data_IF_722163675063
#
_entry.id   IF_722163675063
#
_cell.length_a   1.000
_cell.length_b   1.000
_cell.length_c   1.000
_cell.angle_alpha   90.00
_cell.angle_beta   90.00
_cell.angle_gamma   90.00
#
_symmetry.space_group_name_H-M   'P 1'
#
loop_
_entity.id
_entity.type
_entity.pdbx_description
1 polymer ?
#
# COMPACT_ATOMS: atom_id res chain seq x y z
N UNK A 1 18.03 0.11 -11.97
CA UNK A 1 19.25 0.69 -11.38
C UNK A 1 19.25 2.06 -11.90
N UNK A 2 19.96 2.21 -13.02
CA UNK A 2 20.16 3.59 -13.69
C UNK A 2 19.01 4.85 -13.98
N UNK A 3 17.95 3.82 -14.48
CA UNK A 3 16.78 4.73 -14.68
C UNK A 3 16.10 4.89 -13.00
N UNK A 4 16.55 4.20 -12.30
CA UNK A 4 15.88 5.37 -10.90
C UNK A 4 16.73 5.94 -10.19
N UNK A 5 18.42 5.84 -10.50
CA UNK A 5 19.05 6.93 -9.89
C UNK A 5 18.79 8.02 -10.76
N UNK A 6 19.37 8.00 -11.95
CA UNK A 6 19.14 9.47 -13.04
C UNK A 6 17.65 10.15 -13.48
N UNK A 7 16.53 9.24 -13.54
CA UNK A 7 15.81 9.59 -13.61
C UNK A 7 14.82 10.93 -12.95
N UNK A 8 15.02 11.01 -11.62
CA UNK A 8 14.31 12.09 -11.16
C UNK A 8 15.22 13.32 -11.29
N UNK A 9 16.32 13.11 -11.65
CA UNK A 9 17.88 14.60 -12.22
C UNK A 9 16.73 14.89 -13.31
N UNK A 10 17.08 13.79 -14.10
CA UNK A 10 16.43 14.11 -15.58
C UNK A 10 15.29 14.93 -16.00
N UNK A 11 13.94 14.41 -15.04
CA UNK A 11 12.61 14.87 -14.80
C UNK A 11 12.35 16.28 -14.00
N UNK A 12 13.96 16.94 -14.33
CA UNK A 12 14.14 17.90 -13.41
C UNK A 12 15.35 18.75 -14.46
N UNK A 13 15.57 18.12 -15.38
CA UNK A 13 16.54 19.03 -16.20
C UNK A 13 15.52 19.62 -17.39
N UNK A 14 16.60 20.89 -17.38
CA UNK A 14 15.48 22.16 -18.05
C UNK A 14 15.77 22.23 -19.44
N UNK A 15 17.02 21.51 -19.74
CA UNK A 15 17.02 21.35 -21.26
C UNK A 15 16.49 20.19 -22.23
N UNK A 16 15.43 20.81 -23.07
CA UNK A 16 14.90 20.00 -23.84
C UNK A 16 13.66 19.18 -22.72
N UNK A 17 13.11 19.88 -21.72
CA UNK A 17 12.22 19.68 -20.73
C UNK A 17 11.43 18.40 -21.41
N UNK A 18 10.23 18.95 -22.44
CA UNK A 18 9.49 17.86 -22.93
C UNK A 18 9.22 16.67 -23.75
N UNK A 19 10.90 16.54 -24.17
CA UNK A 19 11.36 15.05 -24.89
C UNK A 19 11.41 14.58 -24.05
N UNK A 20 12.45 14.89 -22.69
CA UNK A 20 13.14 14.35 -21.68
C UNK A 20 12.49 14.00 -20.88
N UNK A 21 10.96 14.45 -20.43
CA UNK A 21 9.94 13.98 -19.88
C UNK A 21 9.09 12.98 -20.66
N UNK A 22 8.85 12.94 -21.38
CA UNK A 22 7.90 11.93 -22.41
C UNK A 22 8.96 10.35 -22.47
N UNK A 23 10.06 10.57 -22.34
CA UNK A 23 11.06 9.54 -22.13
C UNK A 23 10.88 9.08 -21.27
N UNK A 24 11.48 9.87 -20.22
CA UNK A 24 10.99 9.66 -18.93
C UNK A 24 9.55 8.51 -18.43
N UNK A 25 8.69 9.66 -18.58
CA UNK A 25 7.12 9.10 -18.32
C UNK A 25 6.86 7.71 -18.89
N UNK A 26 7.23 7.74 -20.17
CA UNK A 26 7.28 6.04 -20.79
C UNK A 26 7.98 5.31 -20.24
N UNK A 27 9.15 5.38 -20.38
CA UNK A 27 10.20 4.22 -19.54
C UNK A 27 10.04 3.91 -17.90
N UNK A 28 9.29 4.95 -17.36
CA UNK A 28 8.79 4.51 -15.65
C UNK A 28 7.48 3.86 -16.10
N UNK A 29 6.78 3.83 -17.24
CA UNK A 29 5.36 3.34 -16.95
C UNK A 29 5.83 1.83 -17.53
N UNK A 30 6.68 1.74 -18.69
CA UNK A 30 7.08 0.32 -18.99
C UNK A 30 7.50 -0.35 -18.00
N UNK A 31 8.32 0.33 -17.47
CA UNK A 31 8.76 -0.70 -15.96
C UNK A 31 8.13 -0.72 -14.72
N UNK A 32 6.94 0.24 -14.54
CA UNK A 32 5.86 -0.23 -13.53
C UNK A 32 4.51 -1.09 -14.01
N UNK A 33 4.17 -1.26 -15.22
CA UNK A 33 3.55 -2.05 -15.72
C UNK A 33 4.57 -3.50 -16.15
N UNK A 34 5.87 -3.41 -16.08
CA UNK A 34 6.90 -4.82 -16.00
C UNK A 34 6.85 -5.31 -14.85
N UNK A 35 6.62 -4.81 -14.01
CA UNK A 35 6.27 -4.73 -12.23
C UNK A 35 5.26 -5.59 -12.19
N UNK A 36 4.07 -4.38 -12.18
CA UNK A 36 2.46 -4.84 -12.22
C UNK A 36 2.10 -6.40 -13.03
N UNK A 37 2.93 -6.86 -14.49
CA UNK A 37 2.68 -8.13 -15.22
C UNK A 37 4.13 -9.07 -14.32
N UNK A 38 4.91 -9.21 -13.77
CA UNK A 38 5.78 -10.24 -13.10
C UNK A 38 5.20 -10.64 -11.38
N UNK A 39 4.88 -9.33 -10.86
CA UNK A 39 4.80 -9.30 -9.22
C UNK A 39 3.54 -8.90 -8.66
N UNK A 40 2.39 -9.48 -7.97
CA UNK A 40 1.22 -9.33 -7.32
C UNK A 40 1.64 -8.12 -6.38
N UNK A 41 1.58 -6.52 -6.95
CA UNK A 41 1.66 -5.16 -5.81
C UNK A 41 0.76 -4.71 -5.51
N UNK A 42 -0.65 -5.17 -5.50
CA UNK A 42 -1.66 -4.46 -5.85
C UNK A 42 -1.76 -3.42 -6.75
N UNK A 43 -2.26 -2.19 -5.78
CA UNK A 43 -2.91 -0.82 -6.56
C UNK A 43 -1.21 0.01 -6.99
N UNK A 44 -0.19 -0.90 -5.77
CA UNK A 44 0.88 0.21 -6.07
C UNK A 44 1.49 0.71 -7.62
N UNK A 45 1.60 -0.11 -8.32
CA UNK A 45 2.24 0.05 -9.83
C UNK A 45 0.99 0.98 -11.00
N UNK A 46 0.16 0.80 -10.30
CA UNK A 46 -1.11 1.61 -10.79
C UNK A 46 -0.94 3.36 -10.86
N UNK A 47 -0.81 3.28 -9.35
CA UNK A 47 -0.75 4.78 -8.67
C UNK A 47 0.59 5.02 -8.67
N UNK A 48 1.68 4.66 -8.97
CA UNK A 48 2.84 4.80 -10.01
C UNK A 48 2.76 5.08 -11.00
N UNK A 49 1.99 4.93 -12.00
CA UNK A 49 1.65 5.64 -13.74
C UNK A 49 1.30 6.77 -13.31
N UNK A 50 0.30 6.80 -12.55
CA UNK A 50 -0.85 8.22 -12.40
C UNK A 50 0.38 9.45 -11.21
N UNK A 51 1.12 8.62 -10.78
CA UNK A 51 1.99 10.06 -10.15
C UNK A 51 3.13 10.37 -11.30
N UNK A 52 3.24 10.26 -12.65
CA UNK A 52 3.94 10.53 -13.85
C UNK A 52 3.36 11.50 -14.23
N UNK A 53 1.59 11.32 -14.27
CA UNK A 53 0.69 12.16 -15.22
C UNK A 53 1.70 13.55 -15.01
N UNK A 54 1.82 14.68 -13.97
CA UNK A 54 2.50 15.97 -13.31
C UNK A 54 3.71 16.35 -14.54
N UNK A 55 4.20 14.87 -14.96
CA UNK A 55 5.37 15.29 -15.81
C UNK A 55 5.33 15.30 -17.05
N UNK A 56 3.96 14.95 -17.50
CA UNK A 56 3.93 15.12 -19.28
C UNK A 56 3.65 16.46 -19.33
N UNK A 57 4.83 16.71 -20.46
CA UNK A 57 4.26 17.92 -20.69
C UNK A 57 2.91 18.27 -21.73
N UNK A 58 2.62 19.47 -21.72
CA UNK A 58 1.60 20.33 -22.15
C UNK A 58 1.23 19.52 -23.45
N UNK A 59 2.34 19.89 -24.84
CA UNK A 59 1.82 19.24 -26.05
C UNK A 59 1.48 17.58 -25.54
N UNK A 60 1.92 16.53 -25.12
CA UNK A 60 1.00 15.51 -24.97
C UNK A 60 -0.38 15.31 -24.47
N UNK A 61 -0.77 16.62 -23.45
CA UNK A 61 -2.24 16.72 -23.18
C UNK A 61 -2.72 17.38 -24.43
N UNK A 62 -1.98 18.39 -25.14
CA UNK A 62 -2.65 18.63 -26.04
C UNK A 62 -3.06 17.77 -27.83
N UNK A 63 -2.11 16.70 -27.38
CA UNK A 63 -2.26 16.05 -28.66
C UNK A 63 -3.57 14.67 -28.42
N UNK A 64 -3.52 14.77 -27.07
CA UNK A 64 -4.44 13.94 -26.40
C UNK A 64 -6.03 14.63 -26.36
N UNK A 65 -6.02 15.57 -26.25
CA UNK A 65 -7.35 16.51 -26.21
C UNK A 65 -7.68 16.74 -27.24
N UNK A 66 -7.26 16.88 -28.72
CA UNK A 66 -7.23 16.92 -29.89
C UNK A 66 -7.65 15.95 -30.76
N UNK A 67 -7.40 14.35 -29.90
CA UNK A 67 -7.95 13.19 -30.55
C UNK A 67 -9.27 13.14 -30.16
N UNK A 68 -9.68 11.72 -31.07
CA UNK A 68 -10.90 11.08 -31.36
C UNK A 68 -11.07 10.87 -29.26
N UNK A 69 -10.47 10.34 -29.23
CA UNK A 69 -10.68 9.69 -27.92
C UNK A 69 -10.86 10.59 -26.99
N UNK A 70 -9.90 11.82 -26.98
CA UNK A 70 -9.74 12.54 -25.84
C UNK A 70 -11.00 13.44 -25.83
N UNK A 71 -11.62 13.79 -26.79
CA UNK A 71 -12.62 14.53 -27.64
C UNK A 71 -13.93 13.65 -27.39
N UNK A 72 -14.35 12.31 -27.07
CA UNK A 72 -14.87 11.35 -26.30
C UNK A 72 -15.01 11.19 -25.13
N UNK A 73 -14.04 11.57 -24.15
CA UNK A 73 -14.04 11.70 -22.85
C UNK A 73 -14.31 12.76 -22.57
N UNK A 74 -14.05 13.79 -22.93
CA UNK A 74 -14.46 14.90 -22.62
C UNK A 74 -15.53 15.69 -22.76
N UNK A 75 -16.28 14.70 -23.87
CA UNK A 75 -17.88 15.00 -23.56
C UNK A 75 -18.67 14.21 -22.80
N UNK A 76 -17.86 13.01 -22.25
CA UNK A 76 -18.64 12.05 -21.42
C UNK A 76 -18.15 12.49 -20.14
N UNK A 77 -17.12 13.30 -19.74
CA UNK A 77 -17.02 13.98 -18.51
C UNK A 77 -17.80 15.32 -18.37
N UNK A 78 -17.97 16.26 -19.44
CA UNK A 78 -18.12 17.74 -19.48
C UNK A 78 -19.43 17.72 -18.46
N UNK A 79 -20.55 17.28 -18.53
CA UNK A 79 -21.66 17.10 -17.43
C UNK A 79 -20.68 17.16 -15.96
N UNK A 80 -20.18 16.06 -15.29
CA UNK A 80 -19.31 15.82 -13.94
C UNK A 80 -18.07 16.76 -13.76
N UNK A 81 -17.54 17.41 -15.13
CA UNK A 81 -16.50 18.16 -14.65
C UNK A 81 -17.47 20.08 -14.30
N UNK A 82 -18.48 19.84 -15.38
CA UNK A 82 -19.11 20.96 -14.65
C UNK A 82 -19.47 21.26 -12.84
N UNK A 83 -20.70 20.36 -12.80
CA UNK A 83 -21.15 19.93 -11.67
C UNK A 83 -19.98 20.23 -10.58
N UNK A 84 -18.92 19.42 -10.85
CA UNK A 84 -17.33 19.55 -10.00
C UNK A 84 -16.83 21.00 -9.22
N UNK A 85 -16.81 21.71 -10.77
CA UNK A 85 -16.65 22.90 -10.87
C UNK A 85 -17.34 23.84 -10.25
N UNK A 86 -18.51 23.92 -10.85
CA UNK A 86 -19.48 24.70 -10.23
C UNK A 86 -19.49 24.64 -8.80
N UNK A 87 -19.56 22.88 -7.74
CA UNK A 87 -19.78 22.45 -6.34
C UNK A 87 -18.23 23.28 -6.09
N UNK A 88 -17.23 23.26 -6.67
CA UNK A 88 -15.63 23.39 -5.92
C UNK A 88 -15.81 25.37 -5.87
N UNK A 89 -16.15 25.76 -6.81
CA UNK A 89 -16.21 27.50 -6.68
C UNK A 89 -17.41 27.58 -6.00
N UNK A 90 -18.64 27.30 -6.21
CA UNK A 90 -19.36 27.75 -4.76
C UNK A 90 -18.64 27.39 -3.44
N UNK A 91 -17.76 26.04 -3.27
CA UNK A 91 -17.19 26.75 -1.90
C UNK A 91 -16.43 27.67 -1.64
N UNK A 92 -15.56 28.23 -2.65
CA UNK A 92 -14.10 28.97 -2.84
C UNK A 92 -13.16 28.28 -2.44
N UNK A 93 -13.39 26.51 -2.55
CA UNK A 93 -11.61 26.13 -2.30
C UNK A 93 -10.71 25.91 -3.92
N UNK A 94 -10.74 26.34 -4.63
CA UNK A 94 -10.33 26.25 -6.10
C UNK A 94 -10.88 27.64 -6.60
N UNK A 95 -11.33 28.58 -6.11
CA UNK A 95 -11.21 30.30 -6.64
C UNK A 95 -9.79 30.21 -6.69
N UNK A 96 -9.45 30.65 -7.72
CA UNK A 96 -8.12 31.20 -8.07
C UNK A 96 -7.77 32.35 -7.02
N UNK A 97 -6.97 31.74 -5.86
CA UNK A 97 -6.37 32.72 -5.28
C UNK A 97 -5.59 33.25 -6.33
N UNK A 98 -5.86 34.77 -6.34
CA UNK A 98 -5.07 35.70 -7.49
C UNK A 98 -3.43 34.88 -6.83
N UNK A 99 -2.20 34.21 -7.18
CA UNK A 99 -1.33 34.02 -7.39
C UNK A 99 -0.80 34.92 -6.86
N UNK A 100 -0.23 35.40 -5.13
CA UNK A 100 -0.10 36.56 -5.16
C UNK A 100 1.74 37.22 -5.63
N UNK A 101 0.47 38.26 -6.14
CA UNK A 101 2.26 38.64 -6.99
C UNK A 101 2.93 39.11 -6.10
N UNK A 102 3.06 39.25 -4.97
CA UNK A 102 4.19 39.20 -3.77
C UNK A 102 4.59 38.10 -3.43
N UNK A 103 5.93 38.12 -3.45
CA UNK A 103 7.40 37.43 -2.87
C UNK A 103 6.59 36.25 -1.64
N UNK A 104 6.95 35.12 -1.68
CA UNK A 104 6.03 34.36 -0.78
C UNK A 104 7.10 35.31 0.60
N UNK A 105 5.63 35.33 1.74
CA UNK A 105 6.53 35.89 2.74
C UNK A 105 7.27 34.95 3.00
N UNK A 106 8.77 36.12 3.71
CA UNK A 106 9.97 35.58 3.69
C UNK A 106 9.73 34.11 4.82
N UNK A 107 9.12 34.40 5.90
CA UNK A 107 8.39 33.15 6.51
C UNK A 107 8.31 31.63 6.05
N UNK A 108 7.25 32.16 5.23
CA UNK A 108 6.87 30.69 4.33
C UNK A 108 7.99 30.18 3.12
N UNK A 109 9.08 30.54 2.75
CA UNK A 109 10.44 30.20 2.19
C UNK A 109 11.09 29.53 3.00
N UNK A 110 11.21 30.08 4.21
CA UNK A 110 11.96 30.04 5.27
C UNK A 110 11.58 28.60 5.94
N UNK A 111 9.97 28.15 6.55
CA UNK A 111 9.50 27.13 6.49
C UNK A 111 9.86 26.06 5.83
N UNK A 112 9.55 26.31 3.91
CA UNK A 112 9.89 25.21 3.16
C UNK A 112 11.33 25.19 3.01
N UNK A 113 11.96 25.73 3.04
CA UNK A 113 13.41 25.40 3.31
C UNK A 113 14.00 24.32 4.52
N UNK A 114 13.85 24.77 5.75
CA UNK A 114 13.49 24.01 7.16
C UNK A 114 13.24 22.54 7.14
N UNK A 115 12.07 22.39 6.21
CA UNK A 115 11.45 20.87 6.08
C UNK A 115 12.14 20.33 4.71
N UNK A 116 12.73 21.15 3.60
CA UNK A 116 13.96 20.53 3.24
C UNK A 116 15.43 20.11 3.72
N UNK A 117 15.65 20.91 4.70
CA UNK A 117 17.03 20.31 5.00
C UNK A 117 16.33 19.40 6.23
N UNK A 118 15.73 19.07 6.72
CA UNK A 118 14.78 18.34 7.72
C UNK A 118 14.55 16.38 7.15
N UNK A 119 14.38 16.91 5.38
CA UNK A 119 14.36 15.92 4.79
C UNK A 119 15.51 14.75 4.27
N UNK A 120 16.03 16.30 4.45
CA UNK A 120 17.91 15.67 3.61
C UNK A 120 18.21 15.25 5.33
N UNK A 121 18.38 15.51 5.97
CA UNK A 121 19.18 15.10 7.18
C UNK A 121 18.41 13.95 8.16
N UNK A 122 17.06 13.53 7.31
CA UNK A 122 16.14 12.41 7.82
C UNK A 122 16.59 11.36 7.01
N UNK A 123 17.00 11.77 5.72
CA UNK A 123 17.71 10.73 4.18
C UNK A 123 18.94 10.62 5.17
N UNK A 124 20.24 11.95 5.51
CA UNK A 124 21.51 11.23 5.54
C UNK A 124 21.50 10.25 6.81
N UNK A 125 20.85 10.57 7.89
CA UNK A 125 20.71 9.60 9.31
C UNK A 125 19.91 8.39 9.17
N UNK A 126 19.84 8.19 8.21
CA UNK A 126 19.26 6.29 7.51
C UNK A 126 20.58 5.78 6.61
N UNK A 127 22.04 6.72 6.38
CA UNK A 127 22.68 5.95 5.99
C UNK A 127 23.46 5.44 6.63
N UNK A 128 23.46 5.93 8.16
CA UNK A 128 23.91 5.12 9.12
C UNK A 128 23.05 5.97 10.87
N UNK A 129 22.45 5.50 10.99
CA UNK A 129 20.99 5.62 11.97
C UNK A 129 22.12 5.55 13.46
N UNK A 130 23.04 4.37 13.53
CA UNK A 130 23.54 5.04 14.92
C UNK A 130 24.75 5.94 15.42
N UNK A 131 25.35 6.14 13.86
CA UNK A 131 26.07 7.62 13.79
C UNK A 131 25.47 8.98 14.21
N UNK A 132 24.11 8.87 13.61
CA UNK A 132 24.15 10.55 13.12
C UNK A 132 22.79 10.32 14.29
N UNK A 133 22.39 9.75 14.90
CA UNK A 133 21.08 10.07 16.04
C UNK A 133 21.43 10.74 16.86
N UNK A 134 23.05 11.03 17.23
CA UNK A 134 23.67 11.67 18.01
C UNK A 134 23.08 12.80 18.33
N UNK A 135 22.84 13.49 16.60
CA UNK A 135 22.62 14.76 15.90
C UNK A 135 21.30 15.14 15.96
N UNK A 136 20.72 14.02 15.30
CA UNK A 136 19.02 13.93 15.05
C UNK A 136 18.65 12.77 16.22
N UNK A 137 18.64 13.30 17.18
CA UNK A 137 17.67 12.14 18.01
C UNK A 137 16.21 11.85 17.55
N UNK A 138 16.04 10.60 18.23
CA UNK A 138 14.14 10.40 17.72
C UNK A 138 13.54 11.22 18.47
N UNK A 139 13.18 12.33 19.33
CA UNK A 139 12.30 12.90 19.44
C UNK A 139 11.96 14.09 17.88
N UNK A 140 12.99 14.28 17.56
CA UNK A 140 12.92 14.62 16.29
C UNK A 140 11.87 14.19 15.16
N UNK A 141 11.54 13.07 15.66
CA UNK A 141 10.73 11.97 14.40
C UNK A 141 9.40 12.17 14.76
N UNK A 142 9.03 13.33 15.98
CA UNK A 142 7.63 14.09 15.64
C UNK A 142 7.35 14.90 14.59
N UNK A 143 8.27 15.84 14.44
CA UNK A 143 8.25 16.45 13.18
C UNK A 143 7.82 15.68 11.81
N UNK A 144 8.48 14.63 11.37
CA UNK A 144 8.09 13.92 10.45
C UNK A 144 7.15 13.29 10.03
N UNK A 145 6.58 12.46 11.67
CA UNK A 145 5.39 11.96 11.51
C UNK A 145 4.20 13.00 11.70
N UNK A 146 4.38 14.34 12.05
CA UNK A 146 3.17 15.40 12.23
C UNK A 146 3.04 15.63 10.76
N UNK A 147 4.05 16.37 9.86
CA UNK A 147 4.27 16.67 8.73
C UNK A 147 3.88 15.68 7.32
N UNK A 148 3.91 14.56 8.08
CA UNK A 148 3.75 13.07 7.38
C UNK A 148 5.55 12.86 6.04
N UNK A 149 6.35 13.58 6.62
CA UNK A 149 7.40 13.60 5.64
C UNK A 149 8.67 12.98 6.35
N UNK A 150 8.51 11.82 7.24
CA UNK A 150 9.14 10.74 7.20
C UNK A 150 9.27 10.38 6.12
N UNK A 151 10.50 9.63 5.96
CA UNK A 151 10.75 8.66 4.76
C UNK A 151 11.72 7.11 5.45
N UNK A 152 10.92 6.11 4.38
CA UNK A 152 11.88 5.10 4.73
C UNK A 152 12.16 3.88 3.31
N UNK A 153 13.26 3.97 2.95
CA UNK A 153 13.42 3.26 1.65
C UNK A 153 13.92 1.61 1.71
N UNK A 154 13.77 0.89 2.75
CA UNK A 154 14.10 -0.52 2.93
C UNK A 154 13.36 -1.43 2.31
N UNK A 155 13.21 -2.15 0.88
CA UNK A 155 12.53 -2.92 0.16
C UNK A 155 12.90 -4.69 0.60
N UNK A 156 13.79 -4.32 -0.04
CA UNK A 156 14.91 -5.67 -0.64
C UNK A 156 16.10 -6.32 -0.06
N UNK A 157 17.23 -5.14 0.32
CA UNK A 157 18.47 -5.11 0.23
C UNK A 157 18.83 -4.60 1.66
N UNK A 158 20.05 -4.64 2.70
CA UNK A 158 20.60 -6.18 2.64
C UNK A 158 20.14 -7.37 3.07
N UNK A 159 19.01 -6.68 4.17
CA UNK A 159 17.91 -7.68 4.87
C UNK A 159 16.75 -7.82 4.78
N UNK A 160 17.01 -8.70 3.27
CA UNK A 160 14.91 -9.07 3.23
C UNK A 160 14.26 -10.00 4.51
N UNK A 161 12.94 -9.92 4.04
CA UNK A 161 12.32 -10.94 5.33
C UNK A 161 12.65 -12.35 4.57
N UNK A 162 12.92 -13.15 5.88
CA UNK A 162 13.34 -14.59 5.35
C UNK A 162 12.54 -15.40 6.25
N UNK A 163 11.28 -14.70 6.08
CA UNK A 163 9.77 -15.53 6.67
C UNK A 163 8.92 -15.03 5.52
N UNK A 164 8.08 -16.03 5.37
CA UNK A 164 6.45 -15.84 4.97
C UNK A 164 4.94 -17.22 4.98
N UNK A 165 4.08 -17.23 4.67
CA UNK A 165 3.58 -18.03 5.07
C UNK A 165 2.20 -17.65 4.55
N UNK A 166 0.81 -18.79 4.73
CA UNK A 166 -0.09 -18.60 5.07
C UNK A 166 -1.18 -18.59 6.41
N UNK A 167 -2.75 -18.22 5.94
CA UNK A 167 -3.61 -18.23 7.55
C UNK A 167 -4.43 -19.98 6.83
N UNK A 168 -4.51 -20.21 8.07
CA UNK A 168 -5.32 -21.55 8.45
C UNK A 168 -6.58 -20.78 9.52
N UNK A 169 -7.72 -20.38 8.92
CA UNK A 169 -8.96 -19.83 10.16
C UNK A 169 -9.82 -20.66 10.27
N UNK A 170 -9.49 -21.61 11.39
CA UNK A 170 -10.59 -22.83 12.02
C UNK A 170 -11.64 -22.09 12.67
N UNK A 171 -13.03 -22.36 12.29
CA UNK A 171 -14.04 -22.80 13.36
C UNK A 171 -14.85 -23.99 13.45
N UNK A 172 -14.64 -23.83 14.85
CA UNK A 172 -15.12 -25.45 15.56
C UNK A 172 -16.85 -24.96 15.90
N UNK A 173 -17.79 -25.68 14.97
CA UNK A 173 -19.25 -24.98 15.04
C UNK A 173 -19.63 -26.22 16.44
N UNK A 174 -21.39 -25.85 17.27
CA UNK A 174 -21.55 -26.27 17.95
C UNK A 174 -21.65 -27.97 17.72
N UNK A 175 -22.12 -28.89 16.92
CA UNK A 175 -21.93 -30.26 16.65
C UNK A 175 -20.67 -30.58 16.59
N UNK A 176 -19.59 -29.78 17.06
CA UNK A 176 -18.11 -30.15 16.53
C UNK A 176 -17.40 -30.28 15.28
N UNK A 177 -17.78 -30.18 14.18
CA UNK A 177 -17.53 -30.37 13.02
C UNK A 177 -16.41 -28.94 12.97
N UNK A 178 -15.34 -29.17 12.42
CA UNK A 178 -14.40 -28.01 12.04
C UNK A 178 -14.50 -27.71 10.25
N UNK A 179 -14.47 -26.44 10.37
CA UNK A 179 -14.89 -25.63 9.21
C UNK A 179 -13.72 -24.41 8.81
N UNK A 180 -13.42 -24.33 7.60
CA UNK A 180 -12.96 -23.37 6.99
C UNK A 180 -13.35 -21.90 7.08
N UNK A 181 -13.39 -20.59 7.90
CA UNK A 181 -13.97 -19.42 8.29
C UNK A 181 -13.34 -18.56 7.20
N UNK A 182 -12.31 -18.85 6.73
CA UNK A 182 -11.94 -17.76 5.61
C UNK A 182 -12.67 -18.03 4.24
N UNK A 183 -12.05 -19.31 3.78
CA UNK A 183 -13.02 -19.70 2.42
C UNK A 183 -14.04 -20.66 2.75
N UNK A 184 -15.38 -20.51 2.94
CA UNK A 184 -16.26 -21.02 3.01
C UNK A 184 -16.52 -22.43 2.47
N UNK A 185 -16.52 -23.76 2.69
CA UNK A 185 -17.14 -24.63 1.94
C UNK A 185 -15.60 -25.55 1.65
N UNK A 186 -14.46 -24.78 1.63
CA UNK A 186 -13.18 -25.41 1.14
C UNK A 186 -12.29 -25.90 2.40
N UNK A 187 -11.11 -27.08 2.61
CA UNK A 187 -10.72 -27.41 3.20
C UNK A 187 -9.95 -26.47 3.85
N UNK A 188 -9.48 -27.00 5.35
CA UNK A 188 -8.12 -26.43 5.95
C UNK A 188 -7.21 -25.83 5.60
N UNK A 189 -6.35 -24.99 4.76
CA UNK A 189 -5.11 -25.46 4.09
C UNK A 189 -3.60 -25.63 4.47
N UNK A 190 -3.77 -26.83 5.35
CA UNK A 190 -2.91 -26.81 6.28
C UNK A 190 -1.20 -27.04 5.66
N UNK A 191 -1.40 -27.67 3.84
CA UNK A 191 -0.47 -27.79 3.37
C UNK A 191 -0.67 -26.43 2.30
N UNK A 192 1.16 -25.91 2.19
CA UNK A 192 1.30 -24.83 1.09
C UNK A 192 0.30 -24.75 -0.02
N UNK A 193 -0.39 -23.62 -0.02
CA UNK A 193 -1.31 -23.00 -1.33
C UNK A 193 -0.68 -22.83 -2.43
N UNK A 194 -1.05 -23.44 -3.77
CA UNK A 194 -0.05 -23.22 -5.03
C UNK A 194 0.33 -21.45 -5.39
N UNK A 195 -0.69 -21.00 -4.96
CA UNK A 195 -0.99 -19.24 -5.06
C UNK A 195 -1.55 -18.83 -3.31
N UNK A 196 -0.76 -18.82 -2.55
CA UNK A 196 -0.63 -18.23 -1.21
C UNK A 196 -1.24 -16.70 -1.73
N UNK A 197 -0.92 -15.60 -2.55
CA UNK A 197 -1.42 -14.56 -2.58
C UNK A 197 -2.78 -14.22 -2.93
N UNK A 198 -3.70 -15.61 -3.72
CA UNK A 198 -4.65 -15.59 -4.32
C UNK A 198 -5.80 -15.72 -2.43
N UNK A 199 -5.42 -16.61 -1.47
CA UNK A 199 -5.99 -16.86 -0.37
C UNK A 199 -5.82 -15.32 0.51
N UNK A 200 -5.11 -14.31 0.47
CA UNK A 200 -5.44 -12.94 0.84
C UNK A 200 -6.87 -12.09 0.57
N UNK A 201 -7.33 -12.63 -0.46
CA UNK A 201 -8.63 -11.89 -1.50
C UNK A 201 -8.56 -10.53 -1.19
N UNK A 202 -7.09 -10.22 -1.87
CA UNK A 202 -7.04 -8.55 -2.67
C UNK A 202 -6.56 -7.83 -1.45
N UNK A 203 -6.04 -6.87 -1.98
CA UNK A 203 -5.23 -6.30 -1.14
C UNK A 203 -5.28 -5.63 0.22
N UNK A 204 -6.87 -5.06 0.44
CA UNK A 204 -6.64 -4.49 1.58
C UNK A 204 -6.94 -5.57 2.63
N UNK A 205 -7.77 -6.94 2.45
CA UNK A 205 -7.20 -8.21 3.60
C UNK A 205 -5.63 -8.49 3.58
N UNK A 206 -4.98 -8.75 2.44
CA UNK A 206 -3.60 -8.67 2.59
C UNK A 206 -2.88 -7.50 3.47
N UNK A 207 -3.09 -6.40 3.16
CA UNK A 207 -2.99 -5.55 4.32
C UNK A 207 -2.78 -5.89 5.56
N UNK A 208 -3.97 -6.05 6.38
CA UNK A 208 -4.82 -6.18 7.24
C UNK A 208 -4.67 -7.85 7.96
N UNK A 209 -4.09 -8.60 7.32
CA UNK A 209 -3.52 -10.40 7.34
C UNK A 209 -2.04 -9.98 8.05
N UNK A 210 -1.43 -9.22 7.30
CA UNK A 210 0.15 -9.29 7.62
C UNK A 210 0.12 -8.34 8.20
N UNK A 211 -1.11 -7.37 8.90
CA UNK A 211 -0.68 -6.50 10.23
C UNK A 211 -1.18 -7.62 11.72
N UNK A 212 -2.37 -8.65 11.66
CA UNK A 212 -2.87 -9.61 12.76
C UNK A 212 -1.57 -10.42 12.69
N UNK A 213 -0.81 -10.75 11.73
CA UNK A 213 0.30 -11.70 12.17
C UNK A 213 1.76 -11.12 12.72
N UNK A 214 1.78 -9.96 12.48
CA UNK A 214 2.43 -9.38 13.31
C UNK A 214 2.25 -9.05 14.78
N UNK A 215 3.24 -9.09 16.14
CA UNK A 215 2.95 -8.23 17.30
C UNK A 215 2.07 -6.98 17.59
N UNK A 216 2.00 -6.27 16.62
CA UNK A 216 1.57 -5.39 16.45
C UNK A 216 -0.21 -5.39 16.24
N UNK A 217 -0.51 -6.15 16.13
CA UNK A 217 -1.85 -6.80 15.55
C UNK A 217 -2.36 -6.98 16.39
N UNK A 218 -1.80 -7.58 17.51
CA UNK A 218 -2.34 -8.79 18.38
C UNK A 218 -3.72 -7.84 18.88
N UNK A 219 -3.92 -6.67 18.67
CA UNK A 219 -5.47 -6.07 19.67
C UNK A 219 -6.47 -6.22 18.34
N UNK A 220 -6.21 -6.21 17.70
CA UNK A 220 -7.07 -6.68 16.39
C UNK A 220 -7.26 -8.28 16.21
N UNK A 221 -6.67 -8.93 16.71
CA UNK A 221 -7.25 -10.70 16.59
C UNK A 221 -8.29 -10.63 17.34
N UNK A 222 -9.03 -10.36 18.68
CA UNK A 222 -10.15 -10.52 19.28
C UNK A 222 -11.21 -9.97 18.35
N UNK A 223 -11.35 -8.92 17.58
CA UNK A 223 -12.08 -8.21 16.86
C UNK A 223 -12.56 -8.89 15.66
N UNK A 224 -11.60 -9.52 14.78
CA UNK A 224 -11.08 -10.34 13.92
C UNK A 224 -11.97 -11.56 13.70
N UNK A 225 -11.74 -12.47 15.12
CA UNK A 225 -12.61 -13.61 15.06
C UNK A 225 -13.62 -13.36 15.43
N UNK A 226 -14.24 -12.69 16.13
CA UNK A 226 -15.62 -12.14 16.06
C UNK A 226 -16.38 -11.56 14.77
N UNK A 227 -15.84 -10.84 13.59
CA UNK A 227 -16.11 -10.81 12.64
C UNK A 227 -16.34 -11.93 11.81
N UNK A 228 -15.42 -13.33 12.07
CA UNK A 228 -15.92 -14.19 11.29
C UNK A 228 -16.56 -15.14 11.63
N UNK A 229 -16.80 -15.05 13.36
CA UNK A 229 -17.71 -15.72 13.99
C UNK A 229 -19.30 -15.24 13.33
N UNK A 230 -19.34 -14.08 13.58
CA UNK A 230 -20.56 -13.23 13.19
C UNK A 230 -20.84 -13.03 11.58
N UNK A 231 -19.96 -13.04 10.82
CA UNK A 231 -19.92 -14.09 9.35
C UNK A 231 -21.14 -15.12 8.77
N UNK A 232 -19.97 -15.96 9.23
CA UNK A 232 -20.39 -17.61 9.27
C UNK A 232 -21.48 -17.20 9.96
N UNK A 233 -21.92 -17.19 10.81
CA UNK A 233 -23.19 -17.62 11.74
C UNK A 233 -24.36 -16.96 10.74
N UNK A 234 -24.08 -15.95 10.21
CA UNK A 234 -24.95 -14.84 9.27
C UNK A 234 -25.45 -15.65 8.00
N UNK A 235 -24.43 -16.06 7.41
CA UNK A 235 -24.44 -16.25 5.86
C UNK A 235 -24.81 -18.14 5.94
N UNK A 236 -23.99 -18.95 6.71
CA UNK A 236 -24.31 -20.36 7.05
C UNK A 236 -25.26 -21.27 7.91
N UNK A 237 -25.11 -20.41 9.32
CA UNK A 237 -26.18 -20.98 10.26
C UNK A 237 -27.46 -21.01 9.95
N UNK A 238 -27.65 -19.53 9.90
CA UNK A 238 -29.02 -19.16 9.76
C UNK A 238 -29.92 -19.38 11.21
N UNK A 239 -30.87 -19.96 10.80
CA UNK A 239 -31.75 -20.55 11.85
C UNK A 239 -31.04 -21.76 12.95
N UNK A 240 -30.28 -22.61 11.86
CA UNK A 240 -29.22 -23.78 12.90
C UNK A 240 -28.45 -23.50 13.58
N UNK A 241 -28.89 -24.14 15.11
CA UNK A 241 -27.91 -23.37 16.23
C UNK A 241 -26.40 -24.34 16.17
N UNK A 242 -26.60 -25.39 15.81
CA UNK A 242 -26.10 -26.44 16.14
C UNK A 242 -24.52 -26.21 14.45
N UNK A 243 -25.18 -25.57 13.65
CA UNK A 243 -23.91 -24.90 12.57
C UNK A 243 -23.77 -23.68 13.04
N UNK A 244 -23.72 -23.18 14.60
CA UNK A 244 -23.24 -21.83 15.22
C UNK A 244 -22.24 -22.44 15.56
N UNK A 245 -20.63 -21.12 15.03
CA UNK A 245 -19.66 -21.11 15.78
C UNK A 245 -19.49 -20.86 17.16
N UNK A 246 -18.56 -21.91 17.93
CA UNK A 246 -18.26 -21.84 19.02
C UNK A 246 -16.85 -21.76 19.61
N UNK A 247 -16.03 -22.14 18.70
CA UNK A 247 -14.77 -21.34 18.96
C UNK A 247 -14.00 -20.99 17.29
N UNK A 248 -13.14 -20.19 17.54
CA UNK A 248 -12.49 -19.45 15.74
C UNK A 248 -10.25 -19.72 16.94
N UNK A 249 -9.80 -20.48 15.59
CA UNK A 249 -8.67 -20.67 16.04
C UNK A 249 -7.67 -19.96 14.52
N UNK A 250 -7.04 -19.22 14.90
CA UNK A 250 -6.52 -18.36 13.63
C UNK A 250 -5.23 -18.70 13.82
N UNK A 251 -4.61 -19.39 12.70
CA UNK A 251 -3.40 -20.35 12.52
C UNK A 251 -2.72 -19.49 11.51
N UNK A 252 -1.60 -19.91 11.96
CA UNK A 252 -0.54 -19.63 10.61
C UNK A 252 0.68 -20.52 10.79
N UNK A 253 0.83 -20.92 9.26
CA UNK A 253 1.63 -21.50 9.09
C UNK A 253 2.51 -20.98 8.70
N UNK A 254 4.00 -20.79 9.08
CA UNK A 254 5.48 -20.30 9.08
C UNK A 254 6.01 -20.79 8.58
N UNK A 255 6.26 -20.71 7.45
CA UNK A 255 7.82 -20.61 6.32
C UNK A 255 8.93 -20.08 6.49
N UNK A 256 10.19 -20.34 6.95
CA UNK A 256 11.19 -19.75 7.10
C UNK A 256 12.20 -20.17 5.53
N UNK A 257 12.35 -18.99 5.10
CA UNK A 257 13.31 -18.83 4.17
C UNK A 257 14.93 -19.60 4.31
N UNK A 258 15.85 -20.64 4.31
CA UNK A 258 16.72 -20.45 5.20
C UNK A 258 18.31 -20.55 3.63
N UNK A 259 19.08 -20.09 4.43
CA UNK A 259 20.73 -19.56 3.65
C UNK A 259 20.43 -20.48 2.26
N UNK A 260 20.89 -20.09 1.32
CA UNK A 260 21.17 -20.60 -0.06
C UNK A 260 22.02 -21.93 -0.01
N UNK A 261 21.41 -22.81 -0.65
CA UNK A 261 22.18 -24.68 -0.20
C UNK A 261 21.30 -25.05 0.50
N UNK A 262 20.68 -24.91 1.59
CA UNK A 262 20.13 -25.37 2.52
C UNK A 262 18.88 -25.92 2.44
N UNK A 263 17.96 -27.18 2.88
CA UNK A 263 16.99 -27.32 1.94
C UNK A 263 15.91 -27.02 3.25
N UNK A 264 14.55 -26.43 2.69
CA UNK A 264 13.54 -25.98 3.41
C UNK A 264 13.16 -26.28 4.18
N UNK A 265 13.00 -25.84 5.77
CA UNK A 265 12.30 -26.59 6.55
C UNK A 265 10.50 -26.51 6.83
N UNK A 266 10.61 -27.88 7.49
CA UNK A 266 8.76 -27.53 7.34
C UNK A 266 8.12 -26.93 7.87
N UNK A 267 6.81 -26.13 7.27
CA UNK A 267 6.34 -25.27 7.53
C UNK A 267 6.13 -25.40 9.31
N UNK A 268 5.96 -24.15 10.22
CA UNK A 268 5.67 -24.35 11.45
C UNK A 268 3.91 -23.87 11.71
N UNK A 269 3.33 -24.66 12.32
CA UNK A 269 1.54 -24.16 12.52
C UNK A 269 2.15 -23.29 14.06
N UNK A 270 1.78 -21.98 13.66
CA UNK A 270 1.45 -20.90 15.19
C UNK A 270 0.25 -20.31 15.32
N UNK A 271 -0.10 -20.73 16.51
CA UNK A 271 -1.31 -20.11 16.56
C UNK A 271 -1.39 -18.72 17.28
N UNK A 272 -2.24 -18.00 16.48
CA UNK A 272 -2.11 -16.42 16.56
C UNK A 272 -3.07 -16.19 17.74
N UNK A 273 -4.42 -16.33 17.72
CA UNK A 273 -5.59 -16.57 18.30
C UNK A 273 -6.37 -17.83 18.40
N UNK A 274 -6.99 -17.92 20.20
CA UNK A 274 -7.93 -18.56 20.03
C UNK A 274 -9.18 -18.02 20.89
N UNK A 275 -10.38 -17.92 20.56
CA UNK A 275 -11.61 -17.39 21.46
C UNK A 275 -12.62 -18.48 21.11
N UNK A 276 -13.47 -18.31 22.29
CA UNK A 276 -14.63 -18.88 22.27
C UNK A 276 -15.93 -18.27 22.10
N UNK A 277 -16.80 -18.73 21.84
CA UNK A 277 -18.03 -17.78 21.82
C UNK A 277 -19.17 -18.89 22.39
N UNK A 278 -20.33 -18.37 22.98
CA UNK A 278 -21.44 -18.74 24.08
C UNK A 278 -22.39 -19.26 22.90
#
# INVERSE_FOLDING_TARGET
YWLEWLGPCLAFCPWQTPRLRMVLVVSFWLFHLGLGMTLALGLFPWIALVAWLPFLPTTAWQVLGNSAVGQRIGRATSDFAGRWRAWVEGRGWFTQAEVPRGRPRRLTSVVVLLLLLYVVAWNVRETNFAYWQRFMPSSWNVVGRVTNLDQHWGLFAPHPLTDDGWFVIKGTLADGSEVNLWDFGDPLPYEKPARVAETMHGQRWQAYLIRIWNRQGYAHRPHFARWLCQRWDRQMAQSDPQKRVKRVDIIYQLENTPPPGQPNPKPESINLWTQNFD
#
